data_IF_260780625253
#
_entry.id   IF_260780625253
#
_cell.length_a   1.000
_cell.length_b   1.000
_cell.length_c   1.000
_cell.angle_alpha   90.00
_cell.angle_beta   90.00
_cell.angle_gamma   90.00
#
_symmetry.space_group_name_H-M   'P 1'
#
loop_
_entity.id
_entity.type
_entity.pdbx_description
1 polymer ?
#
# COMPACT_ATOMS: atom_id res chain seq x y z
N UNK A 1 19.47 14.18 -2.47
CA UNK A 1 19.45 13.44 -3.76
C UNK A 1 20.05 12.57 -3.02
N UNK A 2 21.02 12.06 -1.74
CA UNK A 2 21.40 10.68 -1.00
C UNK A 2 20.61 10.06 -0.18
N UNK A 3 19.41 11.06 0.03
CA UNK A 3 18.24 10.68 1.06
C UNK A 3 17.51 9.54 0.10
N UNK A 4 17.08 10.48 -1.12
CA UNK A 4 16.22 9.44 -2.05
C UNK A 4 16.38 8.39 -2.70
N UNK A 5 17.95 8.48 -2.59
CA UNK A 5 18.63 7.63 -3.22
C UNK A 5 18.16 5.91 -2.23
N UNK A 6 18.66 6.15 -0.96
CA UNK A 6 18.64 5.79 -0.12
C UNK A 6 17.48 4.75 0.37
N UNK A 7 16.36 5.11 -0.06
CA UNK A 7 15.23 4.49 -0.25
C UNK A 7 14.45 3.91 -1.49
N UNK A 8 15.41 3.69 -2.10
CA UNK A 8 15.17 3.15 -3.37
C UNK A 8 15.03 1.44 -3.24
N UNK A 9 14.30 0.92 -3.83
CA UNK A 9 13.46 -0.74 -3.47
C UNK A 9 14.68 -1.17 -4.04
N UNK A 10 15.47 -1.15 -4.98
CA UNK A 10 16.49 -2.11 -5.31
C UNK A 10 18.55 -1.82 -4.73
N UNK A 11 18.46 -0.43 -3.99
CA UNK A 11 19.91 0.09 -3.59
C UNK A 11 20.37 -0.99 -2.43
N UNK A 12 21.56 -1.58 -2.78
CA UNK A 12 22.24 -2.47 -2.06
C UNK A 12 23.06 -1.29 -1.03
N UNK A 13 24.30 -0.44 -2.19
CA UNK A 13 25.11 -0.08 -1.62
C UNK A 13 25.32 1.40 -2.30
N UNK A 14 25.94 2.65 -1.82
CA UNK A 14 26.13 4.22 -2.45
C UNK A 14 27.77 3.98 -2.48
N UNK A 15 28.61 4.30 -3.52
CA UNK A 15 29.69 3.97 -3.34
C UNK A 15 30.27 5.46 -4.17
N UNK A 16 31.42 6.25 -3.50
CA UNK A 16 31.85 7.36 -3.94
C UNK A 16 33.24 6.91 -4.62
N UNK A 17 33.37 7.08 -6.10
CA UNK A 17 34.89 6.57 -6.69
C UNK A 17 35.51 7.59 -6.31
N UNK A 18 36.97 7.14 -5.53
CA UNK A 18 38.01 8.21 -4.96
C UNK A 18 39.37 7.32 -5.80
N UNK A 19 39.82 7.66 -7.13
CA UNK A 19 40.47 6.90 -7.71
C UNK A 19 40.58 5.64 -8.53
N UNK A 20 41.35 4.49 -7.51
CA UNK A 20 40.67 3.54 -8.18
C UNK A 20 40.06 2.82 -6.88
N UNK A 21 39.72 3.79 -6.04
CA UNK A 21 38.99 3.07 -4.54
C UNK A 21 37.24 3.41 -4.65
N UNK A 22 36.87 2.88 -4.00
CA UNK A 22 35.15 2.76 -3.56
C UNK A 22 35.23 3.10 -2.30
N UNK A 23 35.38 4.30 -2.20
CA UNK A 23 34.43 5.03 -0.78
C UNK A 23 33.02 4.66 -1.20
N UNK A 24 32.86 4.00 0.93
CA UNK A 24 31.62 3.82 0.77
C UNK A 24 30.93 5.05 1.89
N UNK A 25 29.74 5.70 0.98
CA UNK A 25 28.72 6.25 1.44
C UNK A 25 27.45 6.14 2.35
N UNK A 26 27.28 6.32 3.46
CA UNK A 26 26.49 5.62 4.16
C UNK A 26 24.74 6.39 3.77
N UNK A 27 24.45 5.00 3.80
CA UNK A 27 22.74 5.73 3.51
C UNK A 27 21.90 5.79 4.86
N UNK A 28 21.24 6.87 4.94
CA UNK A 28 20.04 7.10 5.92
C UNK A 28 18.69 7.10 5.03
N UNK A 29 18.08 5.66 5.41
CA UNK A 29 16.91 5.32 5.40
C UNK A 29 15.86 5.30 5.91
N UNK A 30 14.87 5.86 5.51
CA UNK A 30 12.90 6.23 6.35
C UNK A 30 13.00 5.33 7.17
N UNK A 31 13.22 3.86 7.12
CA UNK A 31 13.10 2.83 8.66
C UNK A 31 12.84 3.17 9.37
N UNK A 32 11.88 3.27 10.05
CA UNK A 32 11.05 3.80 11.36
C UNK A 32 11.48 2.30 12.11
N UNK A 33 10.99 1.82 11.81
CA UNK A 33 10.75 -0.03 13.08
C UNK A 33 11.68 -0.68 12.64
N UNK A 34 12.31 -2.38 12.96
CA UNK A 34 12.65 -2.93 12.73
C UNK A 34 12.28 -3.95 11.62
N UNK A 35 13.19 -4.42 10.76
CA UNK A 35 12.59 -5.02 9.03
C UNK A 35 11.73 -6.71 9.49
N UNK A 36 11.72 -6.99 10.89
CA UNK A 36 10.47 -7.94 11.47
C UNK A 36 9.30 -7.46 10.90
N UNK A 37 8.55 -6.13 10.95
CA UNK A 37 7.52 -5.51 10.57
C UNK A 37 7.22 -6.10 9.03
N UNK A 38 8.14 -6.08 8.58
CA UNK A 38 7.71 -6.56 6.63
C UNK A 38 8.13 -8.00 6.46
N UNK A 39 9.11 -8.38 6.55
CA UNK A 39 9.44 -9.54 6.84
C UNK A 39 9.05 -11.21 7.95
N UNK A 40 8.61 -10.96 8.99
CA UNK A 40 8.15 -11.88 9.68
C UNK A 40 7.20 -12.72 9.06
N UNK A 41 6.25 -11.62 8.59
CA UNK A 41 4.94 -12.93 8.07
C UNK A 41 5.41 -13.23 6.98
N UNK A 42 5.25 -14.82 6.77
CA UNK A 42 5.28 -15.11 5.65
C UNK A 42 3.83 -16.10 5.66
N UNK A 43 3.69 -15.97 4.19
CA UNK A 43 2.49 -16.98 4.07
C UNK A 43 1.86 -17.11 2.16
N UNK A 44 1.31 -18.10 2.09
CA UNK A 44 1.57 -18.57 0.61
C UNK A 44 0.50 -16.99 -0.41
N UNK A 45 1.01 -16.32 -1.31
CA UNK A 45 0.93 -15.43 -1.92
C UNK A 45 0.95 -14.11 -0.90
N UNK A 46 2.19 -14.02 -0.56
CA UNK A 46 2.21 -12.49 0.22
C UNK A 46 3.40 -11.71 -1.49
N UNK A 47 3.17 -10.67 -1.32
CA UNK A 47 4.09 -10.28 -2.43
C UNK A 47 5.24 -9.83 -1.95
N UNK A 48 6.14 -9.52 -2.34
CA UNK A 48 8.05 -9.59 -1.92
C UNK A 48 7.63 -8.09 -1.84
N UNK A 49 8.71 -7.98 -0.24
CA UNK A 49 8.77 -6.56 0.11
C UNK A 49 9.48 -5.51 -0.46
N UNK A 50 10.27 -5.82 -1.63
CA UNK A 50 11.12 -4.68 -1.90
C UNK A 50 10.33 -4.50 -3.34
N UNK A 51 9.13 -5.30 -4.06
CA UNK A 51 8.29 -4.86 -4.79
C UNK A 51 7.37 -4.00 -4.27
N UNK A 52 6.67 -4.55 -3.06
CA UNK A 52 5.71 -3.06 -2.31
C UNK A 52 6.32 -2.23 -2.30
N UNK A 53 7.76 -2.23 -1.74
CA UNK A 53 8.68 -0.71 -1.71
C UNK A 53 8.43 0.09 -3.20
N UNK A 54 8.61 -1.17 -4.00
CA UNK A 54 8.94 -0.61 -5.63
C UNK A 54 7.74 0.30 -5.94
N UNK A 55 6.72 -0.29 -5.57
CA UNK A 55 5.37 0.03 -5.97
C UNK A 55 4.75 1.63 -5.09
N UNK A 56 5.29 0.94 -3.88
CA UNK A 56 4.51 2.65 -3.28
C UNK A 56 5.66 3.49 -3.87
N UNK A 57 7.20 3.88 -3.96
CA UNK A 57 7.70 4.33 -4.49
C UNK A 57 7.34 5.02 -5.46
N UNK A 58 6.45 4.13 -7.06
CA UNK A 58 6.64 5.03 -8.03
C UNK A 58 5.30 5.69 -7.89
N UNK A 59 4.29 5.19 -7.05
CA UNK A 59 3.38 5.79 -7.06
C UNK A 59 3.20 7.19 -6.23
N UNK A 60 4.28 7.07 -4.75
CA UNK A 60 4.46 8.71 -4.48
C UNK A 60 5.01 9.58 -5.38
N UNK A 61 6.61 9.27 -5.87
CA UNK A 61 6.92 9.87 -6.82
C UNK A 61 5.91 10.99 -7.71
N UNK A 62 5.37 9.82 -8.33
CA UNK A 62 4.30 10.28 -9.09
C UNK A 62 3.42 11.23 -8.87
N UNK A 63 2.90 11.28 -7.73
CA UNK A 63 2.10 12.20 -7.32
C UNK A 63 2.78 13.79 -7.24
N UNK A 64 1.83 14.86 -6.83
CA UNK A 64 2.41 16.42 -7.33
C UNK A 64 3.18 16.99 -6.24
N UNK A 65 3.84 15.80 -4.99
CA UNK A 65 3.78 15.79 -3.68
C UNK A 65 4.94 15.26 -3.64
N UNK A 66 5.83 14.20 -4.53
CA UNK A 66 6.36 13.07 -4.79
C UNK A 66 7.97 13.38 -4.17
N UNK A 67 8.44 14.96 -4.52
CA UNK A 67 9.67 15.42 -4.28
C UNK A 67 10.10 15.97 -2.25
N UNK A 68 8.48 15.71 -1.96
CA UNK A 68 8.41 16.03 -0.30
C UNK A 68 8.40 14.81 0.38
N UNK A 69 9.02 13.49 -0.13
CA UNK A 69 8.93 11.82 0.61
C UNK A 69 9.61 11.78 1.65
N UNK A 70 10.72 12.81 2.19
CA UNK A 70 11.55 12.83 3.33
C UNK A 70 10.83 13.35 4.26
N UNK A 71 10.34 14.19 4.30
CA UNK A 71 9.79 15.98 4.42
C UNK A 71 8.32 15.69 5.11
N UNK A 72 7.42 14.79 4.61
CA UNK A 72 6.32 15.02 4.48
C UNK A 72 5.87 13.36 5.34
N UNK A 73 4.27 13.41 6.00
CA UNK A 73 4.10 12.42 6.15
C UNK A 73 2.61 12.29 5.30
N UNK A 74 3.02 11.12 4.20
CA UNK A 74 1.76 10.85 3.56
C UNK A 74 0.83 10.19 4.48
N UNK A 75 -0.38 10.30 3.79
CA UNK A 75 -1.38 8.98 4.39
C UNK A 75 -1.40 8.03 3.23
N UNK A 76 -1.15 6.89 3.26
CA UNK A 76 -1.42 5.48 2.25
C UNK A 76 -2.70 4.53 2.43
N UNK A 77 -3.49 4.79 1.69
CA UNK A 77 -4.29 4.16 0.96
C UNK A 77 -4.35 2.78 0.93
N UNK A 78 -4.44 1.45 1.15
CA UNK A 78 -4.47 0.27 0.37
C UNK A 78 -5.82 -0.48 -0.05
N UNK A 79 -6.44 -0.28 -0.92
CA UNK A 79 -8.12 -0.78 -0.96
C UNK A 79 -8.32 -2.21 -0.96
N UNK A 80 -7.30 -3.18 -0.99
CA UNK A 80 -6.89 -4.26 -1.15
C UNK A 80 -5.96 -4.80 -0.66
N UNK A 81 -5.81 -4.58 1.03
CA UNK A 81 -4.88 -4.86 1.66
C UNK A 81 -4.64 -5.84 2.25
N UNK A 82 -5.38 -7.21 1.99
CA UNK A 82 -4.98 -8.75 2.51
C UNK A 82 -4.38 -8.21 3.68
N UNK A 83 -2.94 -9.27 3.87
CA UNK A 83 -2.59 -9.41 5.32
C UNK A 83 -1.53 -7.60 5.65
N UNK A 84 -1.79 -6.80 4.63
CA UNK A 84 -0.78 -5.94 5.27
C UNK A 84 -0.07 -5.16 4.75
N UNK A 85 0.99 -5.77 3.75
CA UNK A 85 2.14 -5.55 3.25
C UNK A 85 2.31 -4.39 2.97
N UNK A 86 1.46 -3.69 2.27
CA UNK A 86 1.58 -2.14 1.54
C UNK A 86 1.40 -0.93 3.41
N UNK A 87 0.62 -1.66 3.81
CA UNK A 87 0.25 -1.09 5.45
C UNK A 87 1.67 -0.99 5.89
N UNK A 88 2.44 -1.76 6.44
CA UNK A 88 3.30 -2.35 6.67
C UNK A 88 4.90 -1.53 6.67
N UNK A 89 4.89 -1.61 4.60
CA UNK A 89 5.99 -0.58 4.09
C UNK A 89 5.70 0.94 4.45
N UNK A 90 4.33 1.34 4.03
CA UNK A 90 3.96 2.69 4.71
C UNK A 90 4.55 3.39 6.12
N UNK A 91 4.38 2.35 7.26
CA UNK A 91 4.50 2.22 8.47
C UNK A 91 6.19 2.71 8.66
N UNK A 92 7.08 1.66 7.83
CA UNK A 92 8.49 1.78 7.98
C UNK A 92 8.63 2.78 7.47
N UNK A 93 8.19 3.54 6.48
CA UNK A 93 8.65 5.32 6.23
C UNK A 93 7.84 6.62 6.78
N UNK A 94 7.52 5.98 7.79
CA UNK A 94 7.09 6.69 8.99
C UNK A 94 5.49 7.93 8.30
N UNK A 95 5.20 6.60 7.77
CA UNK A 95 3.60 7.64 7.06
C UNK A 95 2.54 6.66 7.91
N UNK A 96 1.06 7.90 7.69
CA UNK A 96 0.17 6.80 7.98
C UNK A 96 -0.55 6.02 7.10
N UNK A 97 -0.80 4.72 7.26
CA UNK A 97 -1.58 3.74 6.88
C UNK A 97 -3.16 3.04 6.95
N UNK A 98 -3.94 3.24 5.96
CA UNK A 98 -5.36 2.73 5.89
C UNK A 98 -5.16 1.59 4.99
N UNK A 99 -6.11 0.61 4.75
CA UNK A 99 -6.54 -0.23 4.51
C UNK A 99 -7.92 -0.74 4.09
N UNK A 100 -8.57 -1.41 3.70
CA UNK A 100 -9.67 -2.27 3.30
C UNK A 100 -9.49 -3.73 2.95
N UNK A 101 -10.30 -4.60 3.26
CA UNK A 101 -9.94 -5.82 2.51
C UNK A 101 -11.40 -6.70 3.07
N UNK A 102 -12.02 -7.25 2.38
CA UNK A 102 -13.27 -7.93 2.46
C UNK A 102 -13.11 -9.61 3.20
N UNK A 103 -11.49 -9.92 3.29
CA UNK A 103 -11.55 -11.53 4.06
C UNK A 103 -11.06 -11.13 5.30
N UNK A 104 -12.62 -11.45 5.94
CA UNK A 104 -12.11 -11.97 7.33
C UNK A 104 -10.76 -12.39 7.92
N UNK A 105 -10.44 -13.50 7.19
CA UNK A 105 -9.43 -13.98 7.67
C UNK A 105 -7.75 -13.45 8.11
N UNK A 106 -7.93 -12.36 6.55
CA UNK A 106 -6.96 -11.86 6.82
C UNK A 106 -6.70 -10.09 7.86
N UNK A 107 -7.92 -9.93 7.47
CA UNK A 107 -8.25 -8.39 8.59
C UNK A 107 -7.66 -9.33 10.19
N UNK A 108 -8.54 -10.58 10.80
CA UNK A 108 -7.89 -11.27 11.57
C UNK A 108 -6.57 -12.02 11.88
N UNK A 109 -5.71 -12.35 10.81
CA UNK A 109 -4.58 -12.13 10.99
C UNK A 109 -3.82 -11.49 11.04
N UNK A 110 -3.47 -10.05 10.32
CA UNK A 110 -2.92 -8.89 10.44
C UNK A 110 -3.64 -8.31 12.05
N UNK A 111 -4.77 -8.13 12.05
CA UNK A 111 -4.81 -7.59 13.10
C UNK A 111 -4.29 -7.94 14.53
N UNK A 112 -4.22 -9.65 14.33
CA UNK A 112 -3.60 -10.15 15.55
C UNK A 112 -1.87 -10.30 15.56
N UNK A 113 -1.22 -10.30 14.07
CA UNK A 113 0.22 -9.84 13.87
C UNK A 113 0.30 -8.76 14.74
N UNK A 114 -0.23 -7.20 14.38
CA UNK A 114 0.43 -6.12 14.27
C UNK A 114 0.27 -6.44 15.95
N UNK A 115 -1.10 -6.39 16.61
CA UNK A 115 -0.77 -6.41 18.11
C UNK A 115 0.38 -6.76 18.75
N UNK A 116 0.72 -8.21 18.36
CA UNK A 116 1.94 -9.19 18.61
C UNK A 116 2.76 -8.25 18.69
N UNK A 117 3.68 -7.89 17.50
CA UNK A 117 4.16 -7.21 17.04
C UNK A 117 4.43 -5.58 18.25
N UNK A 118 3.67 -4.90 17.80
CA UNK A 118 3.25 -3.85 18.66
C UNK A 118 3.87 -3.98 20.30
N UNK A 119 3.41 -5.03 20.74
CA UNK A 119 3.97 -5.53 22.26
C UNK A 119 4.96 -6.02 22.28
N UNK A 120 5.78 -7.03 21.33
CA UNK A 120 7.03 -7.81 21.67
C UNK A 120 8.12 -6.64 21.20
N UNK A 121 7.93 -5.31 20.31
CA UNK A 121 8.99 -4.64 20.26
C UNK A 121 8.71 -3.68 21.38
N UNK A 122 7.99 -3.22 22.14
CA UNK A 122 7.75 -2.68 23.41
C UNK A 122 7.50 -1.33 22.94
N UNK A 123 7.05 -0.96 21.60
CA UNK A 123 6.60 0.37 20.95
C UNK A 123 5.05 1.07 21.65
N UNK A 124 5.49 2.48 21.33
CA UNK A 124 4.59 2.91 22.41
C UNK A 124 2.92 2.97 21.39
N UNK A 125 2.03 2.65 21.88
CA UNK A 125 1.19 2.39 21.32
C UNK A 125 -0.39 2.45 21.88
N UNK A 126 -1.40 2.48 21.14
CA UNK A 126 -2.88 1.82 21.51
C UNK A 126 -3.52 1.28 20.46
N UNK A 127 -4.13 0.35 20.51
CA UNK A 127 -5.15 -0.92 19.11
C UNK A 127 -5.80 -1.45 19.91
N UNK A 128 -6.40 -1.00 19.32
CA UNK A 128 -8.55 -1.41 19.45
C UNK A 128 -8.75 -2.00 18.13
N UNK A 129 -9.78 -2.48 17.96
CA UNK A 129 -10.58 -3.22 17.22
C UNK A 129 -12.10 -2.54 17.86
N UNK A 130 -12.57 -2.23 17.03
CA UNK A 130 -14.43 -1.94 17.01
C UNK A 130 -14.95 -2.53 15.85
N UNK A 131 -16.38 -1.94 15.74
CA UNK A 131 -16.62 -2.30 14.42
C UNK A 131 -17.45 -1.46 13.98
N UNK A 132 -17.21 -1.18 12.73
CA UNK A 132 -17.50 -0.07 11.28
C UNK A 132 -19.50 -0.71 11.46
N UNK A 133 -19.79 0.93 11.56
CA UNK A 133 -21.14 0.75 11.66
C UNK A 133 -21.73 2.24 10.77
N UNK A 134 -22.83 1.99 10.06
CA UNK A 134 -23.06 3.45 9.29
C UNK A 134 -24.95 2.38 9.19
N UNK A 135 -25.75 3.85 9.37
CA UNK A 135 -27.23 3.92 9.65
C UNK A 135 -27.69 2.44 10.47
N UNK A 136 -27.06 2.27 11.31
CA UNK A 136 -27.50 0.99 12.64
C UNK A 136 -26.85 -0.12 11.69
N UNK A 137 -26.48 -0.35 11.08
CA UNK A 137 -26.06 -1.59 10.44
C UNK A 137 -24.05 -1.25 10.28
N UNK A 138 -24.22 -2.98 10.73
CA UNK A 138 -22.70 -3.28 10.92
C UNK A 138 -22.26 -3.56 9.83
N UNK A 139 -21.01 -2.60 9.52
CA UNK A 139 -20.72 -3.20 7.51
C UNK A 139 -19.68 -4.19 8.31
N UNK A 140 -18.83 -4.27 8.98
CA UNK A 140 -17.27 -4.93 9.66
C UNK A 140 -16.45 -4.74 10.37
N UNK A 141 -15.75 -5.13 10.94
CA UNK A 141 -14.97 -4.85 12.41
C UNK A 141 -13.67 -3.99 11.59
N UNK A 142 -13.01 -2.92 12.39
CA UNK A 142 -12.60 -2.08 12.25
C UNK A 142 -10.98 -2.40 13.07
N UNK A 143 -9.90 -2.22 13.30
CA UNK A 143 -8.54 -1.94 14.01
C UNK A 143 -7.44 -0.47 13.79
N UNK A 144 -8.25 0.13 15.03
CA UNK A 144 -7.30 1.50 14.92
C UNK A 144 -5.77 1.40 15.53
N UNK A 145 -5.27 1.81 15.07
CA UNK A 145 -3.72 1.90 16.08
C UNK A 145 -3.54 3.04 15.83
N UNK A 146 -2.61 3.43 17.20
CA UNK A 146 -1.68 4.44 17.32
C UNK A 146 -0.03 4.53 17.86
N UNK A 147 0.76 4.50 17.29
CA UNK A 147 2.24 3.90 17.43
C UNK A 147 3.26 5.18 16.78
N UNK A 148 4.35 4.77 18.00
CA UNK A 148 5.57 5.30 18.04
C UNK A 148 6.65 4.90 18.49
N UNK A 149 7.33 5.07 17.48
CA UNK A 149 8.78 3.99 18.41
C UNK A 149 9.32 4.38 19.63
N UNK A 150 9.37 6.03 20.03
CA UNK A 150 9.57 5.89 21.47
C UNK A 150 8.67 7.03 22.04
N UNK A 151 8.38 7.01 23.25
CA UNK A 151 7.81 7.94 24.60
C UNK A 151 7.85 9.31 24.22
N UNK A 152 9.26 9.72 23.84
CA UNK A 152 9.39 11.10 23.36
C UNK A 152 8.86 11.76 21.68
N UNK A 153 8.65 10.47 20.62
CA UNK A 153 7.37 10.68 19.78
C UNK A 153 6.25 10.79 20.06
N UNK A 154 6.15 9.95 21.03
CA UNK A 154 4.52 9.77 21.03
C UNK A 154 4.17 10.76 21.75
N UNK A 155 4.94 12.05 22.65
CA UNK A 155 4.57 13.30 23.15
C UNK A 155 4.69 14.02 22.34
N UNK A 156 5.87 14.36 21.47
CA UNK A 156 6.21 15.44 20.10
C UNK A 156 4.84 15.42 18.72
N UNK A 157 3.83 14.23 19.49
CA UNK A 157 2.79 14.44 18.29
C UNK A 157 3.23 13.58 16.37
N UNK A 158 4.38 12.71 16.92
CA UNK A 158 4.86 11.84 15.87
C UNK A 158 4.20 10.64 16.00
N UNK A 159 3.42 10.28 16.47
CA UNK A 159 2.80 9.11 16.09
C UNK A 159 2.06 8.81 15.07
N UNK A 160 2.03 7.72 14.32
CA UNK A 160 1.89 7.27 13.36
C UNK A 160 -0.04 6.77 13.17
N UNK A 161 -0.49 6.78 12.59
CA UNK A 161 -2.14 6.22 12.69
C UNK A 161 -1.60 5.33 11.31
N UNK A 162 -2.56 4.11 12.31
CA UNK A 162 -2.93 2.41 11.28
C UNK A 162 -4.13 2.27 10.92
N UNK A 163 -5.09 2.30 10.26
CA UNK A 163 -6.09 1.50 10.78
C UNK A 163 -6.64 0.70 9.11
N UNK A 164 -6.87 -0.46 9.63
CA UNK A 164 -7.41 -1.18 9.36
C UNK A 164 -9.42 -1.83 8.48
N UNK A 165 -9.80 -1.15 7.83
CA UNK A 165 -11.67 -1.79 7.88
C UNK A 165 -11.59 -3.13 7.14
N UNK A 166 -12.44 -4.30 7.72
CA UNK A 166 -12.89 -5.53 6.81
C UNK A 166 -14.17 -5.10 6.52
N UNK A 167 -14.12 -4.40 5.23
CA UNK A 167 -15.63 -4.01 4.51
C UNK A 167 -14.72 -3.81 2.77
N UNK A 168 -15.92 -4.39 1.94
CA UNK A 168 -15.71 -4.09 0.49
C UNK A 168 -15.19 -3.05 0.37
N UNK A 169 -14.28 -2.87 -0.58
CA UNK A 169 -13.60 -2.00 -1.24
C UNK A 169 -14.42 -0.55 -1.64
N UNK A 170 -15.47 -1.27 -2.49
CA UNK A 170 -16.49 -0.41 -3.29
C UNK A 170 -17.69 0.33 -2.11
N UNK A 171 -17.61 -0.38 -0.76
CA UNK A 171 -17.92 0.74 0.22
C UNK A 171 -17.30 1.51 1.14
N UNK A 172 -15.76 1.75 0.29
CA UNK A 172 -14.86 3.00 1.16
C UNK A 172 -15.17 4.03 1.38
N UNK A 173 -16.06 4.41 0.72
CA UNK A 173 -16.65 6.27 0.70
C UNK A 173 -17.60 5.89 1.62
N UNK A 174 -17.99 5.14 2.31
CA UNK A 174 -19.21 4.69 3.65
C UNK A 174 -18.57 4.65 4.94
N UNK A 175 -16.91 4.91 4.65
CA UNK A 175 -16.06 4.82 6.20
C UNK A 175 -15.35 6.19 5.66
N UNK A 176 -14.48 6.97 5.10
CA UNK A 176 -14.13 7.07 4.96
C UNK A 176 -14.38 8.74 4.18
N UNK A 177 -14.04 10.01 4.59
CA UNK A 177 -14.37 11.39 3.79
C UNK A 177 -14.01 11.40 2.30
N UNK A 178 -14.32 11.78 1.63
CA UNK A 178 -13.82 12.25 0.00
C UNK A 178 -12.18 13.22 0.62
N UNK A 179 -11.03 12.90 -0.28
CA UNK A 179 -10.36 14.11 -0.17
C UNK A 179 -9.03 13.18 1.23
N UNK A 180 -9.40 12.12 1.81
CA UNK A 180 -8.61 11.58 2.85
C UNK A 180 -7.15 11.06 2.62
N UNK A 181 -6.68 10.75 1.43
CA UNK A 181 -5.82 9.90 1.30
C UNK A 181 -5.04 10.78 0.17
N UNK A 182 -3.46 10.69 0.30
CA UNK A 182 -2.47 11.27 -0.52
C UNK A 182 -1.96 10.16 -1.35
N UNK A 183 -1.89 9.09 -1.27
CA UNK A 183 -1.79 7.31 -2.17
C UNK A 183 -2.86 7.02 -1.93
N UNK A 184 -3.39 6.12 -3.43
CA UNK A 184 -3.72 4.79 -3.45
C UNK A 184 -2.91 3.89 -4.00
N UNK A 185 -2.47 2.74 -3.30
CA UNK A 185 -1.42 1.97 -3.64
C UNK A 185 -2.38 0.33 -3.33
N UNK A 186 -2.44 -0.51 -4.62
CA UNK A 186 -3.00 -1.83 -4.73
C UNK A 186 -2.22 -2.72 -5.51
N UNK A 187 -2.08 -3.96 -4.48
CA UNK A 187 -1.73 -5.10 -5.19
C UNK A 187 -3.12 -5.98 -5.37
N UNK A 188 -3.12 -5.79 -6.65
CA UNK A 188 -4.73 -6.41 -7.38
C UNK A 188 -4.30 -7.96 -7.56
N UNK A 189 -5.61 -8.58 -6.81
CA UNK A 189 -5.66 -10.71 -7.17
C UNK A 189 -5.29 -10.39 -8.34
N UNK A 190 -4.42 -11.52 -8.95
CA UNK A 190 -3.73 -11.92 -10.30
C UNK A 190 -4.56 -12.65 -10.78
N UNK A 191 -5.94 -13.07 -10.18
CA UNK A 191 -7.00 -14.38 -10.72
C UNK A 191 -6.66 -15.95 -10.45
N UNK A 192 -5.55 -16.33 -10.09
CA UNK A 192 -4.76 -17.38 -9.95
C UNK A 192 -5.65 -18.02 -8.81
N UNK A 193 -6.29 -18.78 -8.50
CA UNK A 193 -7.28 -19.77 -7.57
C UNK A 193 -5.42 -20.14 -6.01
N UNK A 194 -5.35 -19.89 -5.37
CA UNK A 194 -4.47 -20.32 -4.54
C UNK A 194 -5.88 -20.79 -3.29
N UNK A 195 -6.37 -21.97 -3.51
CA UNK A 195 -6.74 -22.66 -2.55
C UNK A 195 -7.62 -22.74 -1.74
N UNK A 196 -8.27 -22.14 -1.84
CA UNK A 196 -9.72 -21.04 -0.68
C UNK A 196 -10.64 -21.00 -1.39
N UNK A 197 -11.40 -22.18 -1.28
CA UNK A 197 -13.04 -22.56 -1.81
C UNK A 197 -13.64 -21.17 -0.92
N UNK A 198 -13.93 -20.09 -1.06
CA UNK A 198 -14.99 -19.17 -0.49
C UNK A 198 -16.22 -19.85 -0.78
N UNK A 199 -17.53 -20.32 -0.05
CA UNK A 199 -18.99 -20.63 -0.24
C UNK A 199 -19.77 -19.20 -0.39
N UNK A 200 -20.18 -19.23 -1.53
CA UNK A 200 -21.53 -18.42 -1.60
C UNK A 200 -21.01 -16.79 -2.52
N UNK A 201 -21.71 -17.18 -3.82
CA UNK A 201 -22.36 -15.60 -4.15
C UNK A 201 -21.67 -14.28 -3.81
N UNK A 202 -20.37 -14.56 -4.05
CA UNK A 202 -19.97 -13.03 -4.20
C UNK A 202 -19.67 -13.21 -5.90
N UNK A 203 -19.84 -12.57 -7.19
CA UNK A 203 -18.84 -12.45 -8.31
C UNK A 203 -17.67 -12.58 -8.39
N UNK A 204 -16.92 -13.45 -8.64
CA UNK A 204 -15.49 -13.46 -9.10
C UNK A 204 -15.25 -12.65 -9.56
N UNK A 205 -15.43 -11.34 -9.59
CA UNK A 205 -15.02 -9.87 -10.50
C UNK A 205 -13.85 -10.58 -10.88
N UNK A 206 -13.27 -10.44 -12.22
CA UNK A 206 -11.58 -10.15 -12.82
C UNK A 206 -11.04 -8.94 -12.37
N UNK A 207 -9.75 -8.98 -12.18
CA UNK A 207 -9.32 -7.68 -11.28
C UNK A 207 -9.77 -6.30 -12.54
N UNK A 208 -9.94 -6.39 -13.35
CA UNK A 208 -10.45 -5.79 -14.24
C UNK A 208 -11.92 -5.12 -14.15
N UNK A 209 -12.50 -5.44 -13.45
CA UNK A 209 -14.31 -5.38 -13.53
C UNK A 209 -14.37 -4.62 -11.78
N UNK A 210 -12.99 -5.64 -11.25
CA UNK A 210 -13.01 -5.02 -9.69
C UNK A 210 -12.46 -3.56 -9.95
N UNK A 211 -11.25 -2.70 -10.52
CA UNK A 211 -10.77 -1.54 -10.69
C UNK A 211 -11.78 -0.96 -11.54
N UNK A 212 -12.48 -1.67 -12.21
CA UNK A 212 -13.57 -0.30 -12.66
C UNK A 212 -14.51 0.08 -11.84
N UNK A 213 -14.74 -1.06 -11.24
CA UNK A 213 -15.86 -0.54 -9.72
C UNK A 213 -15.47 -0.10 -9.13
N UNK A 214 -13.97 -0.03 -8.17
CA UNK A 214 -13.80 0.57 -7.25
C UNK A 214 -12.61 1.85 -7.62
N UNK A 215 -12.12 2.61 -9.20
CA UNK A 215 -11.43 3.44 -9.50
C UNK A 215 -12.56 4.55 -9.31
N UNK A 216 -13.50 4.84 -8.74
CA UNK A 216 -14.50 5.94 -9.20
C UNK A 216 -14.43 6.52 -7.44
N UNK A 217 -14.42 5.42 -6.16
CA UNK A 217 -14.57 5.52 -5.19
C UNK A 217 -13.26 5.90 -4.90
N UNK A 218 -12.23 5.15 -4.75
CA UNK A 218 -10.82 5.33 -4.98
C UNK A 218 -10.18 6.69 -5.68
N UNK A 219 -11.13 7.36 -6.35
CA UNK A 219 -10.24 8.49 -7.41
C UNK A 219 -11.23 9.43 -6.24
N UNK A 220 -12.34 9.47 -5.19
CA UNK A 220 -13.01 10.51 -4.86
C UNK A 220 -12.35 10.54 -3.30
N UNK A 221 -11.74 9.63 -2.73
CA UNK A 221 -11.05 9.43 -1.29
C UNK A 221 -9.69 9.91 -2.17
N UNK A 222 -9.12 10.19 -2.52
CA UNK A 222 -7.63 10.76 -3.19
C UNK A 222 -7.44 12.08 -3.51
N UNK A 223 -6.98 12.86 -2.50
CA UNK A 223 -7.07 13.97 -2.47
C UNK A 223 -6.28 14.83 -3.78
N UNK A 224 -6.51 15.80 -4.15
CA UNK A 224 -6.15 16.39 -5.34
C UNK A 224 -4.80 16.29 -5.48
N UNK A 225 -3.76 16.32 -6.37
CA UNK A 225 -2.28 15.79 -6.68
C UNK A 225 -2.16 14.45 -6.31
N UNK A 226 -2.48 13.55 -5.70
CA UNK A 226 -2.30 12.58 -5.18
C UNK A 226 -1.82 11.49 -6.11
N UNK A 227 -1.76 10.08 -5.83
CA UNK A 227 -1.54 9.39 -6.85
C UNK A 227 -2.09 7.73 -6.66
N UNK A 228 -2.52 7.49 -7.61
CA UNK A 228 -2.82 5.77 -7.18
C UNK A 228 -1.48 4.78 -8.19
N UNK A 229 -1.19 3.83 -7.74
CA UNK A 229 -0.10 3.22 -8.65
C UNK A 229 -1.16 1.63 -8.23
N UNK A 230 -1.45 0.97 -9.20
CA UNK A 230 -2.13 -0.53 -9.19
C UNK A 230 -0.89 -1.86 -9.91
N UNK A 231 -0.22 -2.35 -8.86
CA UNK A 231 0.34 -3.68 -9.42
C UNK A 231 -1.17 -4.63 -9.74
N UNK A 232 -1.00 -5.77 -11.38
CA UNK A 232 -1.87 -6.65 -11.50
C UNK A 232 -1.12 -7.70 -12.43
N UNK A 233 -1.84 -8.62 -12.48
CA UNK A 233 -1.41 -9.54 -13.65
C UNK A 233 -2.32 -9.45 -14.84
N UNK A 234 -0.70 -9.18 -15.49
CA UNK A 234 -1.31 -8.58 -17.42
C UNK A 234 -1.61 -9.79 -18.40
N UNK A 235 -1.64 -11.08 -17.67
CA UNK A 235 -2.35 -12.03 -18.45
C UNK A 235 -3.76 -12.17 -18.38
N UNK A 236 -4.29 -11.66 -17.25
CA UNK A 236 -5.52 -11.47 -16.58
C UNK A 236 -6.29 -10.29 -17.22
N UNK A 237 -5.84 -8.97 -17.27
CA UNK A 237 -6.15 -8.11 -18.07
C UNK A 237 -5.17 -7.26 -18.76
N UNK A 238 -5.45 -6.61 -19.86
CA UNK A 238 -4.67 -5.91 -20.38
C UNK A 238 -4.37 -4.59 -20.05
N UNK A 239 -2.98 -4.31 -20.24
CA UNK A 239 -2.80 -2.77 -19.79
C UNK A 239 -4.06 -1.18 -19.77
N UNK A 240 -4.55 -1.34 -21.30
CA UNK A 240 -4.84 -0.57 -21.99
C UNK A 240 -6.41 -0.32 -21.12
N UNK A 241 -7.00 -1.43 -20.81
CA UNK A 241 -8.74 -1.46 -20.25
C UNK A 241 -8.23 -1.21 -18.65
N UNK A 242 -7.06 -0.96 -18.08
CA UNK A 242 -6.90 -0.51 -16.71
C UNK A 242 -6.56 0.74 -16.78
N UNK A 243 -6.14 1.11 -17.94
CA UNK A 243 -5.76 2.72 -18.04
C UNK A 243 -7.10 3.09 -18.58
N UNK A 244 -7.82 2.86 -19.25
CA UNK A 244 -9.20 3.59 -19.71
C UNK A 244 -10.19 3.12 -18.73
N UNK A 245 -9.86 2.42 -17.58
CA UNK A 245 -11.01 2.48 -16.38
C UNK A 245 -10.34 3.88 -15.27
N UNK A 246 -9.34 4.09 -15.15
CA UNK A 246 -8.66 5.13 -14.12
C UNK A 246 -8.71 6.04 -15.13
N UNK A 247 -8.88 6.08 -16.25
CA UNK A 247 -9.07 7.90 -17.09
C UNK A 247 -10.54 7.90 -16.97
N UNK A 248 -11.68 7.02 -16.95
CA UNK A 248 -12.85 6.92 -16.95
C UNK A 248 -13.56 7.22 -15.61
N UNK A 249 -12.74 7.11 -14.35
CA UNK A 249 -12.21 7.73 -13.11
C UNK A 249 -11.86 9.18 -12.80
N UNK A 250 -11.28 9.45 -13.92
CA UNK A 250 -11.07 11.12 -13.86
C UNK A 250 -9.27 11.25 -13.34
N UNK A 251 -8.66 10.36 -13.38
CA UNK A 251 -7.47 10.10 -13.39
C UNK A 251 -6.17 10.22 -14.76
N UNK A 252 -5.58 11.21 -14.74
CA UNK A 252 -4.08 11.07 -15.74
C UNK A 252 -3.34 9.87 -15.80
N UNK A 253 -3.38 8.97 -16.75
CA UNK A 253 -2.32 7.42 -16.67
C UNK A 253 -1.26 7.74 -16.86
N UNK A 254 -0.15 7.90 -16.16
CA UNK A 254 1.19 7.84 -16.45
C UNK A 254 1.37 6.91 -17.69
N UNK A 255 1.22 7.20 -18.95
CA UNK A 255 2.03 6.14 -19.90
C UNK A 255 2.90 6.32 -20.73
N UNK A 256 3.52 6.68 -20.91
CA UNK A 256 5.00 7.05 -21.42
C UNK A 256 6.44 6.72 -20.37
N UNK A 257 7.30 6.54 -20.95
CA UNK A 257 8.48 6.77 -20.59
C UNK A 257 8.87 5.28 -19.56
N UNK A 258 9.50 5.37 -18.37
CA UNK A 258 9.82 4.20 -17.73
C UNK A 258 8.50 3.81 -17.03
N UNK A 259 7.33 4.07 -17.04
CA UNK A 259 6.19 3.76 -16.13
C UNK A 259 5.58 2.70 -17.26
N UNK A 260 6.41 2.09 -18.89
CA UNK A 260 5.98 1.40 -19.52
C UNK A 260 6.65 -0.11 -19.44
N UNK A 261 7.97 0.27 -18.74
CA UNK A 261 8.97 -0.78 -18.31
C UNK A 261 8.74 -1.60 -16.80
N UNK A 262 7.58 -1.97 -16.45
CA UNK A 262 7.23 -2.29 -14.99
C UNK A 262 6.95 -3.89 -15.12
N UNK A 263 6.44 -4.17 -16.63
CA UNK A 263 6.44 -5.62 -16.80
C UNK A 263 7.63 -6.80 -16.41
N UNK A 264 6.85 -7.52 -15.57
CA UNK A 264 8.16 -9.03 -15.35
C UNK A 264 7.50 -10.31 -14.66
N UNK A 265 8.39 -11.06 -15.20
CA UNK A 265 7.11 -12.64 -14.99
C UNK A 265 7.75 -12.92 -13.55
N UNK A 266 6.91 -13.24 -12.98
CA UNK A 266 6.34 -13.43 -11.27
C UNK A 266 6.66 -15.13 -11.12
N UNK A 267 5.72 -15.92 -11.77
CA UNK A 267 5.57 -17.49 -11.91
C UNK A 267 5.20 -17.58 -13.34
N UNK A 268 4.99 -18.96 -13.85
CA UNK A 268 4.38 -19.70 -15.04
C UNK A 268 2.87 -19.22 -15.47
N UNK A 269 1.89 -18.47 -14.30
CA UNK A 269 0.44 -18.05 -14.54
C UNK A 269 0.56 -16.31 -14.13
N UNK A 270 1.43 -15.98 -14.00
CA UNK A 270 1.89 -14.35 -13.50
C UNK A 270 2.73 -13.88 -14.18
N UNK A 271 2.28 -12.91 -14.84
CA UNK A 271 3.11 -11.65 -15.71
C UNK A 271 2.63 -10.08 -14.81
N UNK A 272 3.24 -10.01 -14.00
CA UNK A 272 2.98 -8.64 -13.54
C UNK A 272 3.54 -7.57 -14.24
N UNK A 273 2.60 -6.71 -13.88
CA UNK A 273 2.93 -5.13 -13.92
C UNK A 273 2.29 -4.27 -13.47
N UNK A 274 2.73 -3.14 -13.59
CA UNK A 274 2.78 -1.39 -12.73
C UNK A 274 2.13 -0.49 -13.54
N UNK A 275 0.75 -0.02 -12.88
CA UNK A 275 0.28 1.36 -13.80
C UNK A 275 0.18 1.96 -12.39
N UNK A 276 0.41 3.36 -13.16
CA UNK A 276 0.13 4.62 -12.19
C UNK A 276 -0.97 5.68 -12.49
N UNK A 277 -1.97 6.46 -12.23
CA UNK A 277 -2.37 7.52 -12.36
C UNK A 277 -2.02 8.81 -11.41
N UNK A 278 -2.71 10.09 -11.83
CA UNK A 278 -2.71 10.82 -11.03
C UNK A 278 -3.77 11.77 -10.61
N UNK A 279 -4.83 12.18 -9.85
CA UNK A 279 -5.27 12.99 -9.56
C UNK A 279 -5.62 14.43 -10.12
N UNK A 280 -5.80 14.87 -11.30
CA UNK A 280 -5.97 16.58 -10.77
C UNK A 280 -5.71 17.79 -9.58
#
# INVERSE_FOLDING_TARGET
>A
ETGLIANLSSIYGLFRIEGELLAPVELHRLDRYDDDLITIQKYQGKTNEQFTKLLLNVTLWSSARGGEMLDRRFHVFDPLCGRGTTLNQALMYGYDATGVDLDKRDFEAYSGFVRTYLKRKRLKHQADVTQVRRNKRVLGKRLEATLAPTKEDLKAGRAQHLEYANVDTADARAVYAPGSFDLVVADAPYGVQHGSRTDKEGLKRGPQELIRAAAPVWTGLLRSGGAVGISWNNLVAGREELAGALADAGLEVCDSGPYLDFEHRVDQAIMRDVIVARKP
#
